data_IF_338082566606
#
_entry.id   IF_338082566606
#
_cell.length_a   1.000
_cell.length_b   1.000
_cell.length_c   1.000
_cell.angle_alpha   90.00
_cell.angle_beta   90.00
_cell.angle_gamma   90.00
#
_symmetry.space_group_name_H-M   'P 1'
#
loop_
_entity.id
_entity.type
_entity.pdbx_description
1 polymer ?
#
# COMPACT_ATOMS: atom_id res chain seq x y z
N UNK A 1 27.59 21.15 3.27
CA UNK A 1 26.61 20.88 3.85
C UNK A 1 27.15 19.41 5.08
N UNK A 2 27.12 20.22 6.47
CA UNK A 2 27.21 19.45 7.74
C UNK A 2 26.38 19.06 8.70
N UNK A 3 25.16 18.29 8.11
CA UNK A 3 24.15 17.94 8.76
C UNK A 3 24.43 17.07 10.24
N UNK A 4 23.52 16.94 10.85
CA UNK A 4 23.72 16.74 12.42
C UNK A 4 23.10 15.42 12.38
N UNK A 5 22.44 15.24 11.45
CA UNK A 5 21.41 13.69 11.40
C UNK A 5 21.80 13.66 9.64
N UNK A 6 22.02 12.41 9.35
CA UNK A 6 21.56 11.66 8.05
C UNK A 6 20.24 10.70 8.25
N UNK A 7 19.39 10.87 7.34
CA UNK A 7 17.77 10.01 7.10
C UNK A 7 18.10 9.51 5.98
N UNK A 8 18.54 8.09 5.69
CA UNK A 8 18.44 7.06 4.32
C UNK A 8 16.97 6.70 4.33
N UNK A 9 16.88 6.26 3.05
CA UNK A 9 15.61 5.21 2.83
C UNK A 9 16.33 3.91 2.01
N UNK A 10 15.39 3.40 2.43
CA UNK A 10 15.88 1.81 2.30
C UNK A 10 17.25 1.11 3.05
N UNK A 11 16.88 0.14 4.01
CA UNK A 11 17.75 -1.05 4.37
C UNK A 11 18.48 -1.55 3.40
N UNK A 12 19.60 -0.86 2.13
CA UNK A 12 20.22 -1.69 1.06
C UNK A 12 21.20 -0.56 0.63
N UNK A 13 22.10 -1.11 -0.72
CA UNK A 13 23.29 -0.93 -0.53
C UNK A 13 24.01 1.42 -0.24
N UNK A 14 22.64 1.67 -0.70
CA UNK A 14 22.76 3.51 -0.78
C UNK A 14 22.96 3.50 0.76
N UNK A 15 22.07 3.40 2.17
CA UNK A 15 22.63 3.10 3.69
C UNK A 15 23.73 2.58 3.95
N UNK A 16 24.48 1.94 3.58
CA UNK A 16 25.17 0.77 3.91
C UNK A 16 26.60 1.42 3.63
N UNK A 17 27.03 2.17 2.26
CA UNK A 17 27.83 3.17 1.80
C UNK A 17 27.68 4.34 2.41
N UNK A 18 26.76 5.22 2.95
CA UNK A 18 26.46 6.46 3.58
C UNK A 18 26.98 6.05 5.18
N UNK A 19 27.18 5.05 5.94
CA UNK A 19 27.25 4.59 6.86
C UNK A 19 28.84 4.53 7.05
N UNK A 20 29.60 3.83 5.43
CA UNK A 20 31.12 3.90 5.96
C UNK A 20 31.40 5.33 5.55
N UNK A 21 31.00 6.26 4.76
CA UNK A 21 31.81 7.39 4.17
C UNK A 21 31.46 8.19 5.61
N UNK A 22 30.25 8.26 6.06
CA UNK A 22 30.37 9.22 7.69
C UNK A 22 30.01 8.77 8.74
N UNK A 23 31.31 8.03 8.91
CA UNK A 23 31.34 7.00 10.20
C UNK A 23 30.90 7.71 11.57
N UNK A 24 31.56 9.24 12.11
CA UNK A 24 31.06 10.13 12.49
C UNK A 24 29.72 10.76 13.17
N UNK A 25 28.51 10.10 12.05
CA UNK A 25 27.67 11.00 12.01
C UNK A 25 26.62 10.11 12.30
N UNK A 26 25.03 10.93 12.78
CA UNK A 26 24.06 9.80 13.37
C UNK A 26 23.60 9.84 12.09
N UNK A 27 23.31 8.58 11.74
CA UNK A 27 22.37 7.77 10.38
C UNK A 27 21.23 6.91 10.52
N UNK A 28 20.04 7.47 10.57
CA UNK A 28 18.95 6.71 10.62
C UNK A 28 18.39 6.11 9.30
N UNK A 29 17.81 5.11 8.94
CA UNK A 29 17.69 4.37 7.85
C UNK A 29 16.23 4.02 8.25
N UNK A 30 15.27 4.14 6.88
CA UNK A 30 13.97 3.77 7.11
C UNK A 30 13.45 2.78 6.25
N UNK A 31 13.10 1.65 6.58
CA UNK A 31 12.83 0.12 5.74
C UNK A 31 11.38 0.85 5.27
N UNK A 32 11.40 0.38 3.97
CA UNK A 32 9.89 -0.10 3.00
C UNK A 32 9.68 -0.77 2.53
N UNK A 33 10.50 -2.10 3.20
CA UNK A 33 9.68 -3.65 2.39
C UNK A 33 10.22 -3.99 1.64
N UNK A 34 10.86 -3.53 0.71
CA UNK A 34 11.32 -3.84 -1.18
C UNK A 34 12.49 -4.01 -0.94
N UNK A 35 13.16 -3.76 0.02
CA UNK A 35 14.64 -3.67 0.81
C UNK A 35 14.83 -5.26 1.50
N UNK A 36 13.58 -5.19 2.13
CA UNK A 36 14.03 -6.85 2.54
C UNK A 36 13.77 -7.86 1.67
N UNK A 37 12.86 -7.94 0.63
CA UNK A 37 13.24 -8.65 -0.29
C UNK A 37 13.91 -8.92 -1.23
N UNK A 38 14.99 -7.16 -1.20
CA UNK A 38 15.67 -7.21 -2.36
C UNK A 38 16.84 -7.46 -1.49
N UNK A 39 17.15 -7.93 -0.13
CA UNK A 39 18.17 -8.52 0.43
C UNK A 39 18.50 -10.19 0.49
N UNK A 40 16.91 -10.53 0.09
CA UNK A 40 16.55 -11.95 0.29
C UNK A 40 17.06 -12.57 -1.05
N UNK A 41 16.65 -12.18 -1.86
CA UNK A 41 16.74 -11.94 -3.38
C UNK A 41 17.77 -12.26 -4.21
N UNK A 42 18.61 -11.23 -3.61
CA UNK A 42 20.47 -10.73 -3.98
C UNK A 42 21.32 -11.24 -3.25
N UNK A 43 22.08 -11.72 -3.40
CA UNK A 43 23.62 -12.23 -3.14
C UNK A 43 24.77 -10.95 -2.56
N UNK A 44 24.29 -10.49 -3.86
CA UNK A 44 25.64 -9.46 -4.53
C UNK A 44 25.91 -8.49 -3.27
N UNK A 45 26.90 -8.30 -2.35
CA UNK A 45 27.26 -7.56 -1.39
C UNK A 45 26.64 -7.56 -0.31
N UNK A 46 25.84 -9.20 -0.38
CA UNK A 46 24.62 -8.85 1.32
C UNK A 46 25.63 -8.99 2.13
N UNK A 47 26.54 -9.51 2.61
CA UNK A 47 27.27 -9.39 3.83
C UNK A 47 27.75 -8.16 4.40
N UNK A 48 28.13 -7.54 3.12
CA UNK A 48 28.70 -6.11 3.58
C UNK A 48 27.85 -4.84 3.98
N UNK A 49 26.10 -5.46 3.15
CA UNK A 49 25.10 -4.41 3.41
C UNK A 49 24.41 -4.95 4.63
N UNK A 50 24.43 -6.10 5.35
CA UNK A 50 24.28 -6.32 6.97
C UNK A 50 25.16 -6.06 7.88
N UNK A 51 26.28 -5.63 7.81
CA UNK A 51 27.08 -5.25 8.44
C UNK A 51 27.26 -3.69 8.84
N UNK A 52 26.78 -3.32 7.46
CA UNK A 52 26.57 -1.56 8.11
C UNK A 52 25.35 -1.35 8.25
N UNK A 53 24.36 -1.94 7.92
CA UNK A 53 22.86 -1.80 8.57
C UNK A 53 22.99 -1.79 10.20
N UNK A 54 23.87 -2.68 10.60
CA UNK A 54 23.81 -3.39 12.28
C UNK A 54 24.27 -2.06 12.28
N UNK A 55 25.38 -1.29 11.78
CA UNK A 55 26.20 -0.50 12.91
C UNK A 55 25.62 1.09 12.50
N UNK A 56 24.19 1.01 11.76
CA UNK A 56 23.66 2.39 12.18
C UNK A 56 23.11 2.54 13.56
N UNK A 57 23.06 3.95 13.61
CA UNK A 57 22.28 4.51 15.17
C UNK A 57 20.78 4.57 15.33
N UNK A 58 20.19 4.41 14.39
CA UNK A 58 18.41 4.01 14.13
C UNK A 58 18.16 3.77 12.89
N UNK A 59 17.13 2.73 13.13
CA UNK A 59 16.41 2.08 12.11
C UNK A 59 14.71 2.22 11.94
N UNK A 60 14.00 2.51 11.30
CA UNK A 60 12.49 3.38 11.49
C UNK A 60 11.82 2.07 10.16
N UNK A 61 10.88 0.86 11.12
CA UNK A 61 10.56 -0.15 10.65
C UNK A 61 8.73 0.28 10.69
N UNK A 62 7.86 0.12 9.09
CA UNK A 62 6.59 0.78 9.49
C UNK A 62 5.59 -0.19 10.21
N UNK A 63 5.87 -1.30 10.57
CA UNK A 63 4.72 -1.84 11.43
C UNK A 63 5.71 -3.42 12.13
N UNK A 64 5.26 -3.71 13.28
CA UNK A 64 6.18 -4.65 14.34
C UNK A 64 6.77 -6.04 13.00
N UNK A 65 5.75 -6.85 12.23
CA UNK A 65 5.77 -7.78 11.85
C UNK A 65 7.56 -7.64 11.34
N UNK A 66 7.22 -6.26 10.56
CA UNK A 66 8.60 -5.37 9.74
C UNK A 66 9.79 -5.55 10.61
N UNK A 67 9.91 -5.18 11.77
CA UNK A 67 10.62 -4.69 12.82
C UNK A 67 11.37 -6.38 13.37
N UNK A 68 10.70 -7.18 13.27
CA UNK A 68 11.31 -8.60 13.43
C UNK A 68 11.86 -8.72 12.41
N UNK A 69 11.61 -8.69 11.21
CA UNK A 69 11.83 -9.15 9.61
C UNK A 69 13.23 -8.75 9.90
N UNK A 70 13.63 -7.20 10.18
CA UNK A 70 14.73 -5.92 10.40
C UNK A 70 15.52 -6.70 11.15
N UNK A 71 15.17 -7.43 12.79
CA UNK A 71 15.97 -8.10 13.66
C UNK A 71 16.65 -9.43 13.02
N UNK A 72 15.66 -10.50 12.28
CA UNK A 72 16.27 -11.63 11.62
C UNK A 72 17.38 -11.51 10.31
N UNK A 73 17.00 -10.74 10.18
CA UNK A 73 17.65 -10.51 8.59
C UNK A 73 19.21 -9.87 8.78
N UNK A 74 19.30 -8.46 9.42
CA UNK A 74 20.46 -7.66 9.50
C UNK A 74 20.82 -7.82 10.87
N UNK A 75 20.15 -8.48 12.18
CA UNK A 75 20.65 -8.61 13.30
C UNK A 75 20.68 -6.85 14.13
N UNK A 76 20.14 -6.40 13.77
CA UNK A 76 20.09 -4.77 14.20
C UNK A 76 19.27 -5.36 15.86
N UNK A 77 20.19 -4.39 16.96
CA UNK A 77 19.47 -4.56 18.22
C UNK A 77 18.29 -3.91 18.47
N UNK A 78 17.41 -4.57 18.89
CA UNK A 78 15.60 -4.10 18.93
C UNK A 78 15.61 -2.32 19.67
N UNK A 79 16.72 -2.30 20.45
CA UNK A 79 16.47 -0.69 21.23
C UNK A 79 16.88 0.31 19.70
N UNK A 80 17.52 -0.18 18.92
CA UNK A 80 18.07 1.03 17.56
C UNK A 80 16.59 0.84 16.72
N UNK A 81 15.28 -0.11 16.84
CA UNK A 81 14.54 -0.30 16.01
C UNK A 81 13.39 0.51 16.34
N UNK A 82 12.67 1.51 15.65
CA UNK A 82 11.83 2.41 16.23
C UNK A 82 10.17 2.01 15.23
N UNK A 83 9.08 1.42 15.32
CA UNK A 83 8.29 1.47 14.77
C UNK A 83 7.63 2.61 14.94
N UNK A 84 7.36 3.19 13.59
CA UNK A 84 6.72 4.91 13.37
C UNK A 84 5.33 4.58 12.28
N UNK A 85 5.41 3.22 11.62
CA UNK A 85 4.56 3.58 10.91
C UNK A 85 4.83 4.43 9.66
N UNK A 86 3.42 5.07 8.91
CA UNK A 86 3.22 5.84 7.64
C UNK A 86 2.22 6.99 7.58
N UNK A 87 2.76 7.99 7.10
CA UNK A 87 2.22 9.38 7.35
C UNK A 87 1.94 9.30 5.84
N UNK A 88 0.65 10.55 5.43
CA UNK A 88 -0.15 10.85 4.58
C UNK A 88 0.07 12.18 4.43
N UNK A 89 0.13 12.97 3.27
CA UNK A 89 -0.52 14.27 2.79
C UNK A 89 -1.52 15.16 3.08
N UNK A 90 -1.52 15.66 4.16
CA UNK A 90 -2.83 15.96 5.05
C UNK A 90 -3.48 17.19 4.45
N UNK A 91 -2.62 17.90 3.46
CA UNK A 91 -3.46 18.90 2.74
C UNK A 91 -3.91 18.30 1.19
N UNK A 92 -3.46 17.13 0.84
CA UNK A 92 -4.05 16.92 -0.16
C UNK A 92 -5.08 16.36 -0.58
N UNK A 93 -4.96 15.19 0.95
CA UNK A 93 -5.84 13.94 0.50
C UNK A 93 -6.95 14.62 1.94
N UNK A 94 -7.78 14.80 1.83
CA UNK A 94 -8.68 15.07 2.84
C UNK A 94 -10.58 15.08 2.15
N UNK A 95 -11.19 14.87 2.89
CA UNK A 95 -12.43 15.15 2.32
C UNK A 95 -13.05 16.86 2.62
N UNK A 96 -13.86 17.59 1.32
CA UNK A 96 -13.90 18.43 0.89
C UNK A 96 -15.69 19.20 2.16
N UNK A 97 -16.20 18.01 2.73
CA UNK A 97 -17.11 18.29 3.41
C UNK A 97 -18.72 18.40 2.71
N UNK A 98 -18.30 18.77 1.22
CA UNK A 98 -19.32 18.29 0.62
C UNK A 98 -20.01 16.66 0.86
N UNK A 99 -21.32 16.52 0.85
CA UNK A 99 -21.86 15.97 0.88
C UNK A 99 -21.88 14.90 -0.74
N UNK A 100 -21.49 13.78 -0.60
CA UNK A 100 -21.58 12.84 -1.85
C UNK A 100 -23.06 12.84 -2.48
N UNK A 101 -22.95 13.55 -3.68
CA UNK A 101 -24.48 13.68 -4.10
C UNK A 101 -24.84 12.20 -3.82
N UNK A 102 -25.89 11.67 -3.78
CA UNK A 102 -26.68 10.28 -4.17
C UNK A 102 -26.70 9.68 -5.94
N UNK A 103 -25.10 9.34 -6.30
CA UNK A 103 -24.90 9.30 -7.30
C UNK A 103 -25.85 8.06 -8.30
N UNK A 104 -26.37 7.98 -8.96
CA UNK A 104 -26.68 6.55 -9.73
C UNK A 104 -26.23 5.48 -10.14
N UNK A 105 -24.91 5.90 -9.64
CA UNK A 105 -24.21 4.63 -10.36
C UNK A 105 -22.62 4.76 -9.28
N UNK A 106 -21.98 3.89 -8.97
CA UNK A 106 -21.14 3.34 -7.99
C UNK A 106 -20.16 3.46 -8.97
N UNK A 107 -18.71 4.22 -8.15
CA UNK A 107 -17.38 3.88 -8.99
C UNK A 107 -16.43 3.23 -7.86
N UNK A 108 -15.79 2.08 -8.01
CA UNK A 108 -14.64 1.60 -7.86
C UNK A 108 -13.46 2.45 -7.88
N UNK A 109 -12.07 3.12 -7.50
CA UNK A 109 -11.24 2.78 -8.17
C UNK A 109 -9.70 1.82 -7.25
N UNK A 110 -8.79 1.83 -7.96
CA UNK A 110 -7.51 1.11 -7.90
C UNK A 110 -6.23 2.50 -8.22
N UNK A 111 -5.58 2.37 -7.19
CA UNK A 111 -4.28 3.17 -7.79
C UNK A 111 -3.07 2.57 -7.29
N UNK A 112 -2.08 2.51 -8.27
CA UNK A 112 -1.11 1.64 -8.07
C UNK A 112 -0.07 1.39 -9.24
N UNK A 113 1.03 0.28 -9.77
CA UNK A 113 1.24 0.09 -10.86
C UNK A 113 0.51 -0.94 -11.16
N UNK A 114 0.15 -0.88 -12.16
CA UNK A 114 -1.16 -1.50 -13.06
C UNK A 114 -0.74 -2.86 -13.33
N UNK A 115 -0.84 -3.70 -12.61
CA UNK A 115 0.07 -5.29 -12.54
C UNK A 115 -0.72 -5.98 -12.34
N UNK A 116 0.02 -7.49 -12.15
CA UNK A 116 -0.29 -8.65 -11.99
C UNK A 116 0.13 -8.76 -10.47
N UNK A 117 1.26 -8.71 -9.92
CA UNK A 117 1.46 -8.40 -8.60
C UNK A 117 0.56 -7.66 -7.48
N UNK A 118 -0.05 -6.38 -8.47
CA UNK A 118 -0.73 -5.71 -7.64
C UNK A 118 -2.07 -6.17 -7.83
N UNK A 119 -2.33 -7.28 -8.35
CA UNK A 119 -3.65 -7.93 -8.01
C UNK A 119 -4.46 -7.32 -9.36
N UNK A 120 -4.32 -6.53 -10.42
CA UNK A 120 -5.74 -6.32 -10.90
C UNK A 120 -6.03 -7.34 -11.88
N UNK A 121 -5.41 -8.20 -12.40
CA UNK A 121 -6.07 -8.91 -12.96
C UNK A 121 -7.20 -9.94 -11.76
N UNK A 122 -6.83 -10.32 -10.78
CA UNK A 122 -7.87 -10.74 -9.77
C UNK A 122 -9.04 -9.72 -9.91
N UNK A 123 -8.57 -8.00 -9.34
CA UNK A 123 -9.55 -7.12 -9.36
C UNK A 123 -10.48 -7.59 -10.27
N UNK A 124 -10.11 -7.51 -11.59
CA UNK A 124 -11.09 -7.53 -13.12
C UNK A 124 -11.76 -8.70 -13.14
N UNK A 125 -11.18 -9.46 -12.85
CA UNK A 125 -12.22 -11.22 -12.89
C UNK A 125 -12.84 -10.88 -11.57
N UNK A 126 -12.73 -10.47 -10.66
CA UNK A 126 -13.68 -10.35 -9.50
C UNK A 126 -14.97 -9.41 -9.67
N UNK A 127 -14.96 -8.31 -11.04
CA UNK A 127 -16.05 -7.68 -11.11
C UNK A 127 -17.04 -8.63 -11.85
N UNK A 128 -16.74 -10.00 -12.41
CA UNK A 128 -17.29 -10.67 -13.16
C UNK A 128 -18.84 -11.37 -11.66
N UNK A 129 -18.55 -11.36 -10.34
CA UNK A 129 -19.19 -12.10 -10.00
C UNK A 129 -20.16 -10.62 -8.91
N UNK A 130 -20.14 -9.50 -9.49
CA UNK A 130 -21.19 -8.66 -8.91
C UNK A 130 -21.91 -8.57 -9.76
N UNK A 131 -23.55 -8.53 -8.68
CA UNK A 131 -24.72 -8.57 -9.13
C UNK A 131 -25.24 -7.41 -9.41
N UNK A 132 -24.71 -6.49 -9.91
CA UNK A 132 -25.31 -5.03 -10.53
C UNK A 132 -25.17 -4.52 -12.28
N UNK A 133 -26.51 -3.96 -12.39
CA UNK A 133 -26.31 -3.56 -13.69
C UNK A 133 -25.14 -3.14 -14.31
N UNK A 134 -24.90 -2.98 -15.65
CA UNK A 134 -23.83 -2.91 -16.27
C UNK A 134 -23.53 -1.03 -16.20
N UNK A 135 -24.66 -0.38 -15.75
CA UNK A 135 -24.93 1.19 -15.95
C UNK A 135 -24.57 1.83 -14.26
N UNK A 136 -24.51 0.40 -13.38
CA UNK A 136 -24.61 1.07 -11.86
C UNK A 136 -23.25 0.85 -11.61
N UNK A 137 -22.19 0.45 -12.29
CA UNK A 137 -20.54 0.48 -11.58
C UNK A 137 -20.03 1.01 -12.63
N UNK A 138 -18.42 1.77 -12.23
CA UNK A 138 -17.56 1.68 -13.09
C UNK A 138 -16.16 1.89 -12.62
N UNK A 139 -15.29 1.02 -12.89
CA UNK A 139 -14.14 1.07 -12.16
C UNK A 139 -12.71 1.96 -13.11
N UNK A 140 -12.30 2.86 -12.59
CA UNK A 140 -11.06 2.93 -12.38
C UNK A 140 -9.83 2.60 -12.12
N UNK A 141 -8.79 2.73 -13.02
CA UNK A 141 -7.36 2.35 -12.59
C UNK A 141 -6.12 3.38 -12.88
N UNK A 142 -6.16 4.20 -11.86
CA UNK A 142 -5.28 5.05 -11.79
C UNK A 142 -3.30 4.48 -11.63
N UNK A 143 -2.38 4.93 -12.36
CA UNK A 143 -0.84 5.06 -12.21
C UNK A 143 -0.40 4.19 -13.55
N UNK A 144 1.48 3.87 -12.96
CA UNK A 144 1.80 3.56 -14.93
C UNK A 144 1.51 1.82 -14.40
N UNK A 145 1.64 0.97 -15.43
CA UNK A 145 2.15 0.48 -15.76
C UNK A 145 3.50 -1.12 -15.78
N UNK A 146 3.86 -2.16 -15.73
CA UNK A 146 5.12 -2.67 -16.19
C UNK A 146 5.17 -3.06 -17.41
N UNK A 147 6.14 -4.35 -17.84
CA UNK A 147 6.29 -4.60 -19.00
C UNK A 147 5.03 -4.54 -19.72
N UNK A 148 5.14 -3.81 -21.40
CA UNK A 148 4.14 -3.93 -22.00
C UNK A 148 3.10 -4.75 -22.40
N UNK A 149 3.90 -6.16 -22.38
CA UNK A 149 3.04 -6.81 -22.60
C UNK A 149 2.26 -7.92 -21.42
N UNK A 150 2.67 -7.32 -20.08
CA UNK A 150 1.33 -7.71 -19.03
C UNK A 150 0.74 -6.53 -19.03
N UNK A 151 1.16 -5.16 -19.39
CA UNK A 151 0.25 -4.21 -19.59
C UNK A 151 -1.24 -4.67 -20.55
N UNK A 152 -1.16 -4.91 -21.75
CA UNK A 152 -1.52 -5.84 -23.03
C UNK A 152 -2.71 -6.81 -22.68
N UNK A 153 -2.50 -7.45 -22.10
CA UNK A 153 -3.17 -8.38 -21.70
C UNK A 153 -4.44 -7.95 -20.28
N UNK A 154 -3.46 -7.14 -19.85
CA UNK A 154 -4.46 -6.56 -18.37
C UNK A 154 -5.73 -5.31 -19.33
N UNK A 155 -4.99 -4.69 -20.54
CA UNK A 155 -6.08 -4.00 -21.17
C UNK A 155 -7.07 -5.28 -22.20
N UNK A 156 -6.64 -6.06 -22.26
CA UNK A 156 -7.60 -7.05 -23.34
C UNK A 156 -8.32 -7.89 -21.88
N UNK A 157 -7.81 -8.26 -20.82
CA UNK A 157 -8.67 -8.57 -19.66
C UNK A 157 -9.84 -7.44 -19.40
N UNK A 158 -9.42 -6.49 -19.33
CA UNK A 158 -10.43 -4.97 -19.41
C UNK A 158 -11.62 -4.80 -20.15
N UNK A 159 -11.25 -5.13 -21.66
CA UNK A 159 -12.41 -4.89 -22.65
C UNK A 159 -13.31 -6.36 -22.52
N UNK A 160 -12.97 -7.35 -21.55
CA UNK A 160 -13.95 -8.32 -21.92
C UNK A 160 -14.89 -8.12 -20.30
N UNK A 161 -14.10 -7.53 -19.65
CA UNK A 161 -15.26 -6.67 -18.04
C UNK A 161 -16.68 -6.27 -18.97
N UNK A 162 -17.51 -6.93 -17.72
CA UNK A 162 -19.29 -6.22 -17.78
C UNK A 162 -19.24 -4.97 -17.74
N UNK A 163 -18.62 -4.36 -16.75
CA UNK A 163 -18.68 -3.09 -16.34
C UNK A 163 -17.59 -2.32 -17.32
N UNK A 164 -17.69 -1.06 -17.53
CA UNK A 164 -16.95 -0.26 -18.17
C UNK A 164 -15.48 0.34 -17.20
N UNK A 165 -14.13 -0.02 -17.56
CA UNK A 165 -13.22 0.14 -17.27
C UNK A 165 -12.26 1.04 -18.07
N UNK A 166 -11.67 2.09 -16.82
CA UNK A 166 -10.84 3.42 -17.45
C UNK A 166 -9.33 3.53 -17.04
N UNK A 167 -8.62 3.19 -17.70
CA UNK A 167 -7.25 3.71 -17.42
C UNK A 167 -6.89 5.38 -17.68
N UNK A 168 -6.26 5.63 -16.51
CA UNK A 168 -5.83 7.09 -15.99
C UNK A 168 -4.63 7.51 -16.30
N UNK A 169 -3.34 6.24 -16.52
CA UNK A 169 -2.13 6.42 -16.25
C UNK A 169 -1.69 6.87 -14.90
N UNK A 170 -0.56 7.66 -15.10
CA UNK A 170 0.13 8.40 -13.71
C UNK A 170 -0.79 9.26 -13.82
N UNK A 171 -1.11 9.81 -12.29
CA UNK A 171 -1.90 10.83 -11.32
C UNK A 171 -0.81 11.62 -10.58
N UNK A 172 -0.79 13.04 -10.95
CA UNK A 172 -0.26 13.86 -9.76
C UNK A 172 -1.14 13.71 -8.35
N UNK A 173 -0.69 13.78 -6.85
CA UNK A 173 -1.22 13.74 -6.02
C UNK A 173 -2.65 14.07 -5.50
N UNK A 174 -2.31 15.72 -6.30
CA UNK A 174 -3.84 16.09 -6.57
C UNK A 174 -4.81 15.88 -7.21
N UNK A 175 -4.70 15.27 -8.74
CA UNK A 175 -5.50 14.56 -9.35
C UNK A 175 -5.90 13.33 -8.83
N UNK A 176 -5.10 12.56 -8.29
CA UNK A 176 -5.57 11.05 -7.39
C UNK A 176 -6.36 11.80 -6.35
N UNK A 177 -6.26 12.61 -5.56
CA UNK A 177 -7.26 13.00 -4.58
C UNK A 177 -8.62 13.44 -4.98
N UNK A 178 -8.69 13.91 -6.31
CA UNK A 178 -9.80 14.05 -6.73
C UNK A 178 -10.78 12.97 -7.26
N UNK A 179 -9.53 12.21 -7.77
CA UNK A 179 -10.55 11.03 -7.98
C UNK A 179 -11.05 9.98 -6.71
N UNK A 180 -10.34 9.89 -5.66
CA UNK A 180 -10.64 9.15 -4.52
C UNK A 180 -11.71 10.25 -3.73
N UNK A 181 -11.82 11.36 -4.04
CA UNK A 181 -13.44 11.85 -3.73
C UNK A 181 -14.68 11.52 -4.65
N UNK A 182 -14.20 11.48 -5.58
CA UNK A 182 -15.18 10.99 -6.48
C UNK A 182 -15.71 9.49 -6.68
N UNK A 183 -14.76 8.77 -5.81
CA UNK A 183 -15.27 7.60 -5.84
C UNK A 183 -15.69 7.07 -4.70
N UNK A 184 -16.23 5.52 -4.72
CA UNK A 184 -17.11 4.88 -3.43
C UNK A 184 -16.22 4.26 -2.15
N UNK A 185 -15.53 3.36 -3.77
CA UNK A 185 -14.54 2.26 -2.64
C UNK A 185 -13.32 1.94 -3.63
N UNK A 186 -12.25 2.23 -2.65
CA UNK A 186 -10.61 1.77 -3.60
C UNK A 186 -10.81 0.33 -2.54
N UNK A 187 -10.00 0.19 -3.90
CA UNK A 187 -9.13 -1.55 -3.70
C UNK A 187 -8.34 -1.41 -3.56
N UNK A 188 -7.11 -1.84 -3.26
CA UNK A 188 -5.85 -2.19 -3.63
C UNK A 188 -5.59 -4.43 -2.70
N UNK A 189 -5.63 -5.11 -4.05
CA UNK A 189 -5.69 -6.33 -4.16
C UNK A 189 -4.15 -7.47 -4.18
N UNK A 190 -3.44 -6.42 -3.77
CA UNK A 190 -1.76 -6.32 -4.01
C UNK A 190 -1.43 -8.21 -3.18
N UNK A 191 -0.92 -8.86 -3.62
CA UNK A 191 0.03 -9.67 -3.10
C UNK A 191 1.16 -9.40 -2.38
N UNK A 192 1.69 -8.45 -2.57
CA UNK A 192 2.75 -7.84 -1.67
C UNK A 192 2.86 -6.21 -1.13
N UNK A 193 2.74 -6.16 -0.11
CA UNK A 193 3.25 -4.30 0.00
C UNK A 193 4.09 -4.31 1.03
N UNK A 194 4.65 -3.22 1.70
CA UNK A 194 5.00 -2.79 2.82
C UNK A 194 4.04 -2.72 3.44
N UNK A 195 3.52 -1.17 4.10
CA UNK A 195 2.36 -0.69 4.51
C UNK A 195 1.73 0.41 3.33
N UNK A 196 0.42 -0.15 3.00
CA UNK A 196 0.67 0.93 1.74
C UNK A 196 -0.53 2.08 2.02
N UNK A 197 0.36 2.79 1.82
CA UNK A 197 -0.38 4.27 2.32
C UNK A 197 -1.35 5.05 1.20
N UNK A 198 -1.78 4.08 -0.06
CA UNK A 198 -2.14 4.67 -0.64
C UNK A 198 -3.90 4.17 -0.02
N UNK A 199 -3.88 3.11 0.74
CA UNK A 199 -5.49 3.21 1.61
C UNK A 199 -5.82 4.02 2.45
N UNK A 200 -4.51 4.94 3.22
CA UNK A 200 -5.02 6.07 4.28
C UNK A 200 -5.17 7.46 3.54
N UNK A 201 -4.27 7.31 1.92
CA UNK A 201 -4.78 8.41 1.05
C UNK A 201 -6.45 7.88 0.64
N UNK A 202 -6.63 7.37 0.27
CA UNK A 202 -8.02 6.65 0.16
C UNK A 202 -9.09 7.16 0.87
N UNK A 203 -8.88 6.55 2.49
CA UNK A 203 -9.43 7.13 2.95
C UNK A 203 -9.93 8.48 3.79
N UNK A 204 -8.64 9.70 3.69
CA UNK A 204 -8.74 10.75 4.02
C UNK A 204 -9.82 11.46 3.17
N UNK A 205 -9.83 10.99 1.56
CA UNK A 205 -10.68 11.37 1.10
C UNK A 205 -12.02 10.81 0.49
N UNK A 206 -12.20 10.05 1.67
CA UNK A 206 -13.63 9.82 1.71
C UNK A 206 -13.86 8.23 0.62
N UNK A 207 -13.09 7.29 0.95
CA UNK A 207 -13.65 6.40 0.22
C UNK A 207 -13.63 5.16 1.38
N UNK A 208 -14.55 3.95 1.12
CA UNK A 208 -14.54 3.05 1.54
C UNK A 208 -13.31 2.23 1.01
N UNK A 209 -12.78 1.53 2.09
CA UNK A 209 -10.87 0.89 1.75
C UNK A 209 -11.47 -1.30 2.04
N UNK A 210 -10.85 -1.64 0.85
CA UNK A 210 -11.17 -3.25 0.24
C UNK A 210 -9.63 -3.15 0.27
N UNK A 211 -8.48 -4.01 0.80
CA UNK A 211 -7.32 -4.59 0.75
C UNK A 211 -7.11 -5.81 0.93
N UNK A 212 -6.13 -6.70 0.44
CA UNK A 212 -5.54 -7.93 0.79
C UNK A 212 -4.90 -7.97 2.37
N UNK A 213 -5.47 -8.72 2.89
CA UNK A 213 -5.03 -9.09 4.52
C UNK A 213 -3.45 -9.44 4.39
N UNK A 214 -2.24 -8.39 4.23
CA UNK A 214 -0.74 -8.55 4.14
C UNK A 214 -0.51 -9.00 5.37
N UNK A 215 0.31 -9.23 5.84
CA UNK A 215 0.99 -9.59 7.25
C UNK A 215 1.42 -8.26 7.78
N UNK A 216 1.03 -8.07 8.67
CA UNK A 216 1.42 -6.81 9.62
C UNK A 216 0.89 -5.73 9.44
N UNK A 217 -0.57 -5.62 8.01
CA UNK A 217 -0.97 -4.32 7.55
C UNK A 217 -2.01 -4.41 8.29
N UNK A 218 -2.84 -5.44 8.83
CA UNK A 218 -4.05 -5.43 9.40
C UNK A 218 -3.89 -4.94 11.02
N UNK A 219 -2.98 -5.41 11.62
CA UNK A 219 -2.93 -4.95 13.07
C UNK A 219 -1.99 -4.58 12.87
N UNK A 220 -1.57 -3.51 12.16
CA UNK A 220 -1.07 -1.81 11.91
C UNK A 220 -2.44 -0.78 11.93
N UNK A 221 -3.36 -1.00 10.82
CA UNK A 221 -4.16 -0.53 10.34
C UNK A 221 -5.52 -0.61 12.24
N UNK A 222 -6.16 -1.40 12.88
CA UNK A 222 -6.34 -1.88 13.87
C UNK A 222 -5.76 -0.79 15.04
N UNK A 223 -4.48 -0.96 15.32
CA UNK A 223 -4.00 -0.19 16.14
C UNK A 223 -3.99 1.30 15.64
N UNK A 224 -3.78 1.80 14.41
CA UNK A 224 -3.37 2.98 14.42
C UNK A 224 -5.36 4.09 13.38
N UNK A 225 -5.96 3.29 12.89
CA UNK A 225 -7.06 3.78 12.21
C UNK A 225 -8.27 3.14 12.91
N UNK A 226 -9.30 3.35 13.92
CA UNK A 226 -9.95 2.86 15.07
C UNK A 226 -11.18 3.18 13.97
N UNK A 227 -12.32 2.36 13.52
CA UNK A 227 -13.36 1.81 12.74
C UNK A 227 -13.35 1.32 11.71
N UNK A 228 -14.26 0.53 11.02
CA UNK A 228 -14.94 -0.70 10.14
C UNK A 228 -14.92 -0.11 8.77
N UNK A 229 -13.79 1.25 8.26
CA UNK A 229 -13.34 1.74 7.04
C UNK A 229 -12.75 0.95 6.14
N UNK A 230 -12.23 -0.04 7.05
CA UNK A 230 -11.14 -0.95 5.85
C UNK A 230 -11.86 -2.59 5.81
N UNK A 231 -12.22 -2.96 4.77
CA UNK A 231 -11.93 -4.77 4.66
C UNK A 231 -11.00 -5.58 4.00
N UNK A 232 -10.67 -6.15 4.89
CA UNK A 232 -9.27 -7.03 4.77
C UNK A 232 -9.55 -8.27 3.77
N UNK A 233 -9.16 -8.69 3.27
CA UNK A 233 -9.50 -9.66 2.08
C UNK A 233 -7.90 -11.02 1.88
N UNK A 234 -8.73 -11.72 2.75
CA UNK A 234 -7.82 -13.23 2.90
C UNK A 234 -6.90 -13.42 1.60
N UNK A 235 -5.79 -13.32 2.13
CA UNK A 235 -5.07 -13.93 0.66
C UNK A 235 -5.46 -15.25 0.11
N UNK A 236 -5.28 -15.61 -1.27
CA UNK A 236 -4.57 -16.68 -1.69
C UNK A 236 -3.02 -17.40 -0.37
N UNK A 237 -2.79 -18.52 -0.58
CA UNK A 237 -1.86 -18.89 -0.39
C UNK A 237 -0.91 -18.92 -1.77
N UNK A 238 0.35 -18.67 -0.65
CA UNK A 238 1.27 -17.96 -1.58
C UNK A 238 2.38 -19.10 -1.92
N UNK A 239 3.05 -19.24 -2.92
CA UNK A 239 3.99 -20.09 -3.47
C UNK A 239 5.82 -19.29 -2.71
N UNK A 240 5.04 -17.90 -2.83
CA UNK A 240 6.69 -16.97 -2.54
C UNK A 240 5.83 -15.59 -1.82
N UNK A 241 6.97 -14.81 -1.71
CA UNK A 241 6.70 -13.65 -0.93
C UNK A 241 5.51 -13.01 -2.08
N UNK A 242 5.82 -12.56 -3.32
CA UNK A 242 4.73 -12.37 -4.25
C UNK A 242 3.74 -12.68 -5.30
N UNK A 243 3.97 -14.06 -5.08
CA UNK A 243 3.30 -14.99 -6.54
C UNK A 243 2.68 -16.34 -5.80
N UNK A 244 0.49 -15.86 -6.08
CA UNK A 244 -0.12 -16.20 -5.66
C UNK A 244 -0.22 -17.93 -6.00
N UNK A 245 -0.71 -18.84 -5.70
CA UNK A 245 -0.86 -19.97 -5.90
C UNK A 245 -2.32 -19.95 -7.04
N UNK A 246 -1.87 -20.54 -8.08
CA UNK A 246 -2.89 -19.99 -9.26
C UNK A 246 -4.18 -21.02 -9.02
N UNK A 247 -4.35 -21.96 -8.56
CA UNK A 247 -5.37 -22.87 -8.16
C UNK A 247 -6.41 -22.26 -7.39
N UNK A 248 -6.14 -20.93 -6.35
CA UNK A 248 -6.44 -20.31 -5.44
C UNK A 248 -7.32 -19.08 -5.58
N UNK A 249 -6.69 -18.60 -6.67
CA UNK A 249 -7.14 -17.31 -7.09
C UNK A 249 -8.88 -17.05 -7.45
N UNK A 250 -9.50 -18.17 -7.91
CA UNK A 250 -10.88 -18.38 -8.31
C UNK A 250 -11.60 -17.76 -6.78
N UNK A 251 -11.50 -18.33 -5.77
CA UNK A 251 -11.38 -18.01 -4.40
C UNK A 251 -11.15 -17.11 -3.94
N UNK A 252 -9.99 -16.37 -4.04
CA UNK A 252 -9.68 -14.80 -3.88
C UNK A 252 -10.60 -13.92 -4.25
N UNK A 253 -10.67 -14.14 -5.75
CA UNK A 253 -11.68 -12.86 -6.67
C UNK A 253 -13.04 -13.10 -5.99
N UNK A 254 -13.73 -14.26 -5.82
CA UNK A 254 -15.07 -14.40 -5.63
C UNK A 254 -15.21 -13.82 -3.75
N UNK A 255 -14.12 -13.80 -2.71
CA UNK A 255 -13.76 -13.15 -1.77
C UNK A 255 -13.89 -11.57 -2.13
N UNK A 256 -13.07 -11.15 -2.50
CA UNK A 256 -12.82 -10.08 -3.78
C UNK A 256 -14.15 -9.24 -4.02
N UNK A 257 -14.97 -9.95 -4.60
CA UNK A 257 -16.00 -9.63 -5.04
C UNK A 257 -17.18 -8.91 -3.97
N UNK A 258 -17.46 -10.36 -2.74
CA UNK A 258 -18.10 -10.21 -1.47
C UNK A 258 -17.70 -9.02 -0.81
N UNK A 259 -16.39 -8.71 -0.56
CA UNK A 259 -16.17 -7.38 0.30
C UNK A 259 -16.55 -6.39 -0.56
N UNK A 260 -16.18 -6.04 -2.08
CA UNK A 260 -16.81 -4.93 -2.85
C UNK A 260 -18.08 -4.82 -2.48
N UNK A 261 -18.78 -5.67 -2.72
CA UNK A 261 -19.96 -5.27 -2.76
C UNK A 261 -20.90 -5.02 -0.88
N UNK A 262 -20.31 -5.39 0.25
CA UNK A 262 -20.18 -5.09 1.49
C UNK A 262 -19.98 -3.60 1.38
N UNK A 263 -18.99 -3.32 1.19
CA UNK A 263 -18.86 -1.92 1.15
C UNK A 263 -19.43 -0.93 0.33
N UNK A 264 -20.12 -1.40 -0.86
CA UNK A 264 -21.20 -0.47 -2.15
C UNK A 264 -22.51 -0.22 -1.32
N UNK A 265 -22.56 -1.36 -0.35
CA UNK A 265 -23.77 -1.67 -0.01
C UNK A 265 -23.74 -0.97 1.36
N UNK A 266 -22.77 -0.59 2.16
CA UNK A 266 -23.16 0.17 3.06
C UNK A 266 -23.26 1.30 3.33
N UNK A 267 -24.34 1.65 3.97
CA UNK A 267 -25.02 3.42 3.68
C UNK A 267 -24.18 4.06 5.34
N UNK A 268 -23.68 3.60 6.06
CA UNK A 268 -23.15 4.11 7.28
C UNK A 268 -21.65 4.99 6.84
N UNK A 269 -21.41 6.20 6.64
CA UNK A 269 -20.47 7.31 6.48
C UNK A 269 -19.15 7.09 7.70
N UNK A 270 -18.41 6.17 8.32
CA UNK A 270 -17.37 6.88 9.46
C UNK A 270 -17.04 7.43 8.96
N UNK A 271 -16.45 9.05 9.71
CA UNK A 271 -15.27 9.60 9.19
C UNK A 271 -13.77 9.03 9.91
N UNK A 272 -12.88 8.75 9.50
CA UNK A 272 -11.82 7.93 9.79
C UNK A 272 -10.91 9.30 10.73
N UNK A 273 -10.40 8.63 12.14
CA UNK A 273 -9.38 9.54 12.43
C UNK A 273 -8.14 9.71 12.34
N UNK A 274 -7.66 10.31 11.08
CA UNK A 274 -6.41 10.27 10.60
C UNK A 274 -5.32 11.06 11.44
N UNK A 275 -5.89 12.05 12.16
CA UNK A 275 -4.85 13.21 12.27
C UNK A 275 -3.57 13.25 13.21
N UNK A 276 -3.49 11.83 13.63
CA UNK A 276 -2.46 11.55 14.27
C UNK A 276 -1.56 10.50 13.59
N UNK A 277 -1.86 10.30 11.57
CA UNK A 277 -1.16 9.87 11.18
C UNK A 277 -0.62 10.46 9.62
N UNK A 278 -0.43 11.69 9.96
CA UNK A 278 0.20 13.00 9.10
C UNK A 278 1.21 12.63 9.10
N UNK A 279 2.21 12.78 7.82
CA UNK A 279 3.73 12.90 7.84
C UNK A 279 4.50 13.85 9.39
N UNK A 280 3.96 15.06 9.31
CA UNK A 280 4.31 15.94 10.10
C UNK A 280 4.11 15.19 11.71
N UNK A 281 3.18 14.48 12.06
CA UNK A 281 3.34 13.62 13.51
C UNK A 281 4.54 12.68 13.07
N UNK A 282 4.51 11.73 12.17
CA UNK A 282 5.43 10.91 12.31
C UNK A 282 7.27 11.27 12.42
N UNK A 283 7.49 12.72 11.20
CA UNK A 283 8.61 13.37 11.31
C UNK A 283 8.90 13.88 12.85
N UNK A 284 8.20 14.52 13.16
CA UNK A 284 7.61 14.74 15.01
C UNK A 284 8.60 13.66 16.05
N UNK A 285 7.68 12.24 15.55
CA UNK A 285 7.99 10.77 16.84
C UNK A 285 9.72 10.27 15.92
N UNK A 286 9.79 10.35 14.52
CA UNK A 286 10.88 10.01 14.14
C UNK A 286 12.68 10.63 14.57
N UNK A 287 12.49 12.12 15.03
CA UNK A 287 13.49 13.35 15.53
C UNK A 287 14.14 13.40 17.08
N UNK A 288 12.45 12.56 17.66
CA UNK A 288 12.88 12.39 19.18
C UNK A 288 13.24 11.09 19.73
#
# INVERSE_FOLDING_TARGET
LNPDVIVCHHLYLLAAMVREWYPGKKIIAICHGSDLRQIEKNTLEREYIKERIRQLDGVIALHREQKKEIERIFQVKEEKIKVAGVGYNDKIFFQTGEKKEKKESFQIIFAGKVSEKKGVCSLLRALSYLPYPKEKLKVVLAGGHGPEEEYEQIQQLATECRYPVQFLGMLSQAELAEQFRQSDVFILPSFFEGLALVNIEAMACGCKVVCSDIPGMKDWFEENVPGEQITFVKLPRMENTDEPVAEELPAFEQRLAEALRQKLEQTEEETPQLSQISWRKISESVLR
#
